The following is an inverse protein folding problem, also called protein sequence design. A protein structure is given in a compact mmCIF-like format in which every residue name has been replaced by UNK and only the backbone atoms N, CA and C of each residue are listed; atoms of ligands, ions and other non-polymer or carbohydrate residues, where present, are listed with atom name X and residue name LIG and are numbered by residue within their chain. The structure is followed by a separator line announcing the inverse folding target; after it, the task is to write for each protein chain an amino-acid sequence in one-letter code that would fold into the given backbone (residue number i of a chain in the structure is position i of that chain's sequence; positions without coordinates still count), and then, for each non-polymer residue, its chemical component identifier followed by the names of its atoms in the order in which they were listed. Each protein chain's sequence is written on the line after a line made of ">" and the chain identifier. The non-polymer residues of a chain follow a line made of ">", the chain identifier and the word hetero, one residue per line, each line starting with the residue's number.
data_IF_876049659708
#
_entry.id   IF_876049659708
#
_cell.length_a   1.000
_cell.length_b   1.000
_cell.length_c   1.000
_cell.angle_alpha   90.00
_cell.angle_beta   90.00
_cell.angle_gamma   90.00
#
_symmetry.space_group_name_H-M   'P 1'
#
loop_
_entity.id
_entity.type
_entity.pdbx_description
1 polymer ?
#
# COMPACT_ATOMS: atom_id res chain seq x y z
N UNK A 1 -32.08 -11.22 -12.16
CA UNK A 1 -30.53 -11.30 -13.29
C UNK A 1 -29.81 -9.76 -13.49
N UNK A 2 -28.43 -9.98 -13.73
CA UNK A 2 -28.34 -8.72 -13.94
C UNK A 2 -26.88 -8.61 -14.84
N UNK A 3 -26.79 -8.21 -15.98
CA UNK A 3 -25.99 -8.56 -17.25
C UNK A 3 -24.96 -7.10 -17.56
N UNK A 4 -23.83 -7.19 -17.79
CA UNK A 4 -23.31 -5.74 -18.00
C UNK A 4 -22.26 -6.31 -18.90
N UNK A 5 -21.86 -5.40 -20.08
CA UNK A 5 -20.99 -5.21 -20.81
C UNK A 5 -20.20 -4.00 -21.02
N UNK A 6 -19.34 -4.21 -20.75
CA UNK A 6 -17.98 -3.11 -20.54
C UNK A 6 -16.67 -3.16 -21.79
N UNK A 7 -16.27 -2.15 -22.25
CA UNK A 7 -15.25 -2.36 -23.03
C UNK A 7 -13.79 -1.33 -23.09
N UNK A 8 -13.06 -1.61 -22.42
CA UNK A 8 -11.72 -1.02 -22.19
C UNK A 8 -10.52 -1.52 -22.31
N UNK A 9 -9.60 0.03 -22.62
CA UNK A 9 -8.77 -0.77 -22.80
C UNK A 9 -7.43 -1.19 -21.50
N UNK A 10 -7.51 -2.43 -21.25
CA UNK A 10 -6.31 -3.10 -20.05
C UNK A 10 -5.17 -2.65 -19.83
N UNK A 11 -4.45 -1.85 -20.81
CA UNK A 11 -2.86 -1.32 -20.50
C UNK A 11 -3.38 0.16 -19.63
N UNK A 12 -4.21 0.90 -20.26
CA UNK A 12 -4.30 2.43 -19.54
C UNK A 12 -4.85 2.45 -18.35
N UNK A 13 -5.77 1.32 -18.23
CA UNK A 13 -6.72 1.02 -17.29
C UNK A 13 -5.59 0.59 -15.69
N UNK A 14 -4.59 -0.08 -15.99
CA UNK A 14 -3.66 -0.28 -15.40
C UNK A 14 -2.45 0.84 -14.83
N UNK A 15 -2.45 1.34 -15.84
CA UNK A 15 -0.73 2.27 -16.13
C UNK A 15 -1.10 3.07 -14.44
N UNK A 16 -1.94 3.92 -14.27
CA UNK A 16 -2.54 5.12 -13.20
C UNK A 16 -1.91 4.32 -12.10
N UNK A 17 -2.49 2.68 -11.66
CA UNK A 17 -2.35 2.39 -10.33
C UNK A 17 -0.76 2.00 -10.33
N UNK A 18 -0.03 1.22 -11.37
CA UNK A 18 1.51 0.71 -11.31
C UNK A 18 2.19 2.27 -10.49
N UNK A 19 2.01 3.66 -11.79
CA UNK A 19 2.60 4.51 -11.12
C UNK A 19 2.66 4.83 -9.43
N UNK A 20 1.14 4.94 -8.66
CA UNK A 20 0.74 5.02 -7.59
C UNK A 20 2.14 4.05 -6.80
N UNK A 21 1.82 2.43 -7.31
CA UNK A 21 2.64 1.65 -6.93
C UNK A 21 4.13 1.24 -6.75
N UNK A 22 4.82 1.64 -7.75
CA UNK A 22 5.97 2.49 -8.18
C UNK A 22 6.89 3.67 -6.94
N UNK A 23 6.20 4.36 -7.08
CA UNK A 23 5.75 5.76 -5.93
C UNK A 23 6.38 5.37 -4.45
N UNK A 24 5.16 4.36 -4.36
CA UNK A 24 5.13 3.79 -2.58
C UNK A 24 6.10 3.03 -2.37
N UNK A 25 6.79 1.94 -3.16
CA UNK A 25 8.06 1.08 -3.01
C UNK A 25 9.22 2.36 -3.15
N UNK A 26 9.03 3.77 -3.77
CA UNK A 26 10.15 4.44 -3.83
C UNK A 26 10.38 5.41 -2.29
N UNK A 27 9.51 5.37 -2.01
CA UNK A 27 9.22 5.86 -0.53
C UNK A 27 9.59 5.21 0.29
N UNK A 28 9.39 3.27 0.28
CA UNK A 28 9.84 2.18 1.16
C UNK A 28 11.21 2.63 0.82
N UNK A 29 11.77 2.43 -0.07
CA UNK A 29 13.22 2.54 -0.29
C UNK A 29 14.03 3.72 0.25
N UNK A 30 12.99 4.58 0.03
CA UNK A 30 13.90 5.57 0.85
C UNK A 30 13.69 6.21 2.50
N UNK A 31 12.70 5.40 3.42
CA UNK A 31 12.63 5.05 4.58
C UNK A 31 13.28 3.72 4.98
N UNK A 32 14.08 2.96 4.40
CA UNK A 32 14.69 1.81 4.62
C UNK A 32 13.85 0.32 5.16
N UNK A 33 12.35 0.43 4.20
CA UNK A 33 11.78 -0.74 4.70
C UNK A 33 11.76 -2.00 3.73
N UNK A 34 11.54 -2.87 4.25
CA UNK A 34 11.64 -4.05 3.76
C UNK A 34 10.82 -5.19 3.70
N UNK A 35 10.67 -5.79 3.22
CA UNK A 35 9.18 -6.90 3.03
C UNK A 35 8.14 -6.40 2.17
N UNK A 36 7.19 -6.84 2.35
CA UNK A 36 5.62 -6.45 1.77
C UNK A 36 5.29 -5.48 2.50
N UNK A 37 4.71 -4.03 1.46
CA UNK A 37 4.10 -3.24 2.07
C UNK A 37 2.81 -3.14 2.22
N UNK A 38 2.02 -3.89 2.96
CA UNK A 38 0.93 -4.24 3.16
C UNK A 38 -0.13 -3.52 3.00
N UNK A 39 -0.19 -1.79 3.31
CA UNK A 39 -1.19 -0.91 2.86
C UNK A 39 -1.30 -1.08 1.66
N UNK A 40 0.01 -0.29 1.22
CA UNK A 40 -0.26 -0.14 -0.61
C UNK A 40 -0.05 -1.15 -1.31
N UNK A 41 -0.11 -2.65 -1.06
CA UNK A 41 -0.60 -3.75 -1.39
C UNK A 41 -1.96 -3.64 -1.58
N UNK A 42 -2.50 -3.56 -0.46
CA UNK A 42 -3.98 -3.88 -0.13
C UNK A 42 -5.17 -2.93 -0.97
N UNK A 43 -4.50 -1.89 -1.73
CA UNK A 43 -5.10 -0.78 -2.40
C UNK A 43 -4.86 -0.91 -4.05
N UNK A 44 -3.59 -1.63 -4.19
CA UNK A 44 -2.92 -1.55 -5.70
C UNK A 44 -2.79 -2.78 -6.53
N UNK A 45 -3.14 -3.77 -5.46
CA UNK A 45 -3.01 -5.29 -6.17
C UNK A 45 -4.13 -6.30 -5.89
N UNK A 46 -4.76 -6.89 -6.89
CA UNK A 46 -6.37 -8.34 -6.82
C UNK A 46 -5.31 -9.26 -5.89
N UNK A 47 -4.56 -9.23 -5.54
CA UNK A 47 -3.64 -10.40 -4.28
C UNK A 47 -2.97 -9.75 -3.49
N UNK A 48 -3.50 -8.86 -2.44
CA UNK A 48 -2.52 -8.72 -1.40
C UNK A 48 -1.99 -9.81 -0.16
N UNK A 49 -0.66 -9.77 0.11
CA UNK A 49 -0.81 -10.24 1.51
C UNK A 49 -1.51 -10.25 2.45
N UNK A 50 -2.25 -9.39 2.84
CA UNK A 50 -3.32 -9.18 3.47
C UNK A 50 -4.73 -8.22 3.44
N UNK A 51 -5.80 -8.88 3.47
CA UNK A 51 -6.77 -8.54 2.42
C UNK A 51 -7.87 -7.31 3.45
N UNK A 52 -7.86 -6.49 2.69
CA UNK A 52 -9.03 -5.43 4.04
C UNK A 52 -9.72 -5.12 2.76
N UNK A 53 -11.36 -4.16 3.28
CA UNK A 53 -12.06 -3.63 2.61
C UNK A 53 -11.23 -2.11 1.55
N UNK A 54 -11.74 -1.78 0.17
CA UNK A 54 -11.45 -1.19 -0.44
C UNK A 54 -11.57 0.79 0.39
N UNK A 55 -12.14 0.72 1.38
CA UNK A 55 -12.20 2.21 2.43
C UNK A 55 -10.89 2.05 3.18
N UNK A 56 -11.04 0.70 3.98
CA UNK A 56 -9.47 0.70 4.44
C UNK A 56 -8.03 0.66 3.94
N UNK A 57 -8.44 0.04 3.00
CA UNK A 57 -6.80 -0.16 2.10
C UNK A 57 -6.75 1.17 1.48
N UNK A 58 -7.89 1.94 1.06
CA UNK A 58 -7.41 3.74 0.81
C UNK A 58 -6.87 4.13 2.04
N UNK A 59 -7.23 4.04 3.11
CA UNK A 59 -6.97 4.76 4.41
C UNK A 59 -5.47 4.46 5.02
N UNK A 60 -4.90 2.97 4.92
CA UNK A 60 -4.27 2.86 5.05
C UNK A 60 -3.01 3.07 4.32
N UNK A 61 -3.24 2.94 2.52
CA UNK A 61 -2.02 3.87 1.49
C UNK A 61 -1.66 5.00 1.94
N UNK A 62 -2.88 6.10 2.04
CA UNK A 62 -2.89 7.19 2.89
C UNK A 62 -2.06 8.04 3.91
N UNK A 63 -2.00 6.93 4.88
CA UNK A 63 -1.63 6.44 6.51
C UNK A 63 0.08 6.67 6.15
N UNK A 64 0.37 5.84 5.16
CA UNK A 64 1.49 5.33 4.07
C UNK A 64 2.15 6.45 3.70
N UNK A 65 1.71 7.28 2.78
CA UNK A 65 2.11 8.11 2.06
C UNK A 65 2.74 9.79 2.92
N UNK A 66 1.36 9.44 4.35
CA UNK A 66 1.64 11.02 4.78
C UNK A 66 2.71 10.80 6.72
N UNK A 67 3.36 9.20 6.15
CA UNK A 67 4.53 8.96 7.16
C UNK A 67 4.23 8.42 7.96
N UNK A 68 2.47 8.15 8.74
CA UNK A 68 2.34 7.61 9.62
C UNK A 68 2.69 6.01 10.16
N UNK A 69 3.12 5.24 8.87
CA UNK A 69 3.06 3.94 8.86
C UNK A 69 4.84 4.19 8.81
N UNK A 70 5.71 3.18 9.01
CA UNK A 70 6.76 2.78 8.36
C UNK A 70 8.45 4.24 8.48
N UNK A 71 7.98 4.35 10.12
CA UNK A 71 9.80 4.67 10.35
C UNK A 71 10.64 3.34 10.57
N UNK A 72 11.87 2.94 10.56
CA UNK A 72 12.52 2.21 11.14
C UNK A 72 13.30 3.05 12.85
N UNK A 73 13.07 2.63 13.42
CA UNK A 73 13.56 3.34 15.05
C UNK A 73 15.06 3.62 14.58
N UNK A 74 15.15 4.96 14.99
CA UNK A 74 16.46 5.21 15.04
C UNK A 74 17.12 4.29 15.63
N UNK A 75 18.39 3.51 15.45
CA UNK A 75 19.40 2.89 16.13
C UNK A 75 19.83 3.56 17.24
N UNK A 76 19.04 2.53 18.72
CA UNK A 76 19.37 3.82 19.78
C UNK A 76 18.17 4.54 20.38
N UNK A 77 16.85 4.41 19.79
CA UNK A 77 15.63 4.71 20.39
C UNK A 77 15.46 3.38 21.11
N UNK A 78 14.36 3.62 22.21
CA UNK A 78 14.13 2.68 22.98
C UNK A 78 13.10 2.07 22.62
N UNK A 79 13.16 0.43 22.15
CA UNK A 79 11.68 -0.16 21.88
C UNK A 79 10.34 -0.07 22.26
N UNK A 80 9.72 0.26 21.56
CA UNK A 80 8.51 0.91 22.40
C UNK A 80 8.39 -0.46 22.57
N UNK A 81 7.89 -0.62 23.50
CA UNK A 81 7.17 -1.85 24.34
C UNK A 81 5.85 -2.48 23.70
N UNK A 82 5.64 -3.23 23.00
CA UNK A 82 4.41 -3.74 22.85
C UNK A 82 3.65 -4.34 24.06
N UNK A 83 2.60 -3.33 23.95
CA UNK A 83 1.50 -3.63 25.42
C UNK A 83 1.15 -5.19 25.02
N UNK A 84 1.03 -5.66 26.28
CA UNK A 84 0.28 -7.59 25.79
C UNK A 84 -1.33 -7.22 25.45
#
# INVERSE_FOLDING_TARGET
>A
NCEVKLEVWGSPNSAGVVIDAVRCAKLALDRRLGGALVGPSSYFMKSPPQQFTDPEARARVEAFIQNHEGRRPKMGSPLAKVKP
#
